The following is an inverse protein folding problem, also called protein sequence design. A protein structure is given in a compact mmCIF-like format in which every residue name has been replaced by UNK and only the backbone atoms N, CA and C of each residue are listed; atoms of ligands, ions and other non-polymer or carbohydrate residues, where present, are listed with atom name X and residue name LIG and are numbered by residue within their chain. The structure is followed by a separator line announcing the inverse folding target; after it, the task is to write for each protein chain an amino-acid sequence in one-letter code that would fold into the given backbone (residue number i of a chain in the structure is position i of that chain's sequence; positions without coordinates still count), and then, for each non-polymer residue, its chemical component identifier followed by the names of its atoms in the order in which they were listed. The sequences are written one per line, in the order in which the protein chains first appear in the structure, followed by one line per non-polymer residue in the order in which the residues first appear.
data_IF_045251397614
#
_entry.id   IF_045251397614
#
_cell.length_a   1.000
_cell.length_b   1.000
_cell.length_c   1.000
_cell.angle_alpha   90.00
_cell.angle_beta   90.00
_cell.angle_gamma   90.00
#
_symmetry.space_group_name_H-M   'P 1'
#
loop_
_entity.id
_entity.type
_entity.pdbx_description
1 polymer ?
#
# COMPACT_ATOMS: atom_id res chain seq x y z
N UNK A 1 -16.98 22.38 -27.35
CA UNK A 1 -16.21 23.50 -26.18
C UNK A 1 -15.79 22.58 -25.16
N UNK A 2 -14.46 22.22 -25.42
CA UNK A 2 -13.44 21.28 -24.71
C UNK A 2 -12.99 22.38 -23.38
N UNK A 3 -13.17 21.77 -22.21
CA UNK A 3 -13.24 22.32 -21.06
C UNK A 3 -10.89 21.97 -21.09
N UNK A 4 -10.43 22.87 -20.74
CA UNK A 4 -8.89 22.80 -20.49
C UNK A 4 -8.72 22.44 -19.78
N UNK A 5 -8.52 22.03 -18.64
CA UNK A 5 -7.49 20.93 -17.63
C UNK A 5 -5.98 21.13 -17.27
N UNK A 6 -6.11 22.08 -16.46
CA UNK A 6 -4.49 22.06 -15.76
C UNK A 6 -3.93 21.07 -15.23
N UNK A 7 -3.12 20.01 -16.18
CA UNK A 7 -2.28 18.84 -15.30
C UNK A 7 -1.65 19.18 -14.45
N UNK A 8 -0.61 20.46 -13.93
CA UNK A 8 0.23 20.33 -13.05
C UNK A 8 -0.76 20.77 -11.52
N UNK A 9 -2.05 21.60 -11.66
CA UNK A 9 -2.54 21.43 -10.45
C UNK A 9 -3.24 20.21 -10.41
N UNK A 10 -3.69 19.33 -11.11
CA UNK A 10 -3.92 18.00 -10.81
C UNK A 10 -3.08 17.01 -10.40
N UNK A 11 -1.93 16.56 -10.50
CA UNK A 11 -0.74 16.79 -10.42
C UNK A 11 -0.62 16.82 -8.73
N UNK A 12 -0.43 17.92 -8.88
CA UNK A 12 0.20 18.92 -7.51
C UNK A 12 -1.19 18.65 -6.17
N UNK A 13 -2.54 18.53 -6.84
CA UNK A 13 -3.61 17.81 -5.76
C UNK A 13 -3.89 16.82 -5.43
N UNK A 14 -3.08 15.29 -6.39
CA UNK A 14 -2.71 13.90 -6.00
C UNK A 14 -1.73 13.81 -5.14
N UNK A 15 -0.40 14.69 -5.46
CA UNK A 15 0.84 14.87 -4.82
C UNK A 15 0.67 15.02 -2.77
N UNK A 16 -0.68 16.10 -3.11
CA UNK A 16 -1.00 16.57 -1.52
C UNK A 16 -1.92 15.44 -0.86
N UNK A 17 -2.75 14.81 -1.60
CA UNK A 17 -3.66 14.04 -1.61
C UNK A 17 -2.96 12.66 -0.70
N UNK A 18 -2.03 12.03 -1.17
CA UNK A 18 -0.95 11.37 -0.89
C UNK A 18 -0.07 11.38 0.06
N UNK A 19 0.06 12.72 0.72
CA UNK A 19 1.08 13.27 1.88
C UNK A 19 -0.02 13.10 2.97
N UNK A 20 -1.30 13.71 2.84
CA UNK A 20 -2.48 13.47 3.86
C UNK A 20 -2.56 12.37 4.15
N UNK A 21 -2.70 10.76 3.22
CA UNK A 21 -2.96 9.90 3.13
C UNK A 21 -2.02 9.23 4.01
N UNK A 22 -0.64 9.34 3.68
CA UNK A 22 0.80 8.70 4.49
C UNK A 22 0.48 9.70 5.96
N UNK A 23 0.31 10.68 6.25
CA UNK A 23 0.21 11.23 7.76
C UNK A 23 -0.88 10.70 8.09
N UNK A 24 -1.70 10.61 7.86
CA UNK A 24 -3.08 9.76 8.26
C UNK A 24 -2.80 8.22 9.33
N UNK A 25 -2.11 7.19 7.78
CA UNK A 25 -1.26 6.16 8.55
C UNK A 25 -0.72 6.04 9.60
N UNK A 26 0.60 7.17 9.22
CA UNK A 26 1.74 7.04 10.19
C UNK A 26 1.78 7.75 11.48
N UNK A 27 0.43 8.30 11.90
CA UNK A 27 -0.52 8.99 12.80
C UNK A 27 -0.79 7.55 13.69
N UNK A 28 -1.36 6.88 12.66
CA UNK A 28 -2.12 5.78 13.36
C UNK A 28 -0.94 4.39 13.70
N UNK A 29 0.06 4.30 13.07
CA UNK A 29 1.08 3.71 13.54
C UNK A 29 2.13 3.82 14.70
N UNK A 30 2.07 5.27 15.26
CA UNK A 30 2.51 6.61 15.77
C UNK A 30 1.99 5.95 17.29
N UNK A 31 2.86 5.41 18.14
CA UNK A 31 2.64 5.02 19.60
C UNK A 31 2.43 4.05 19.45
N UNK A 32 2.48 2.95 18.72
CA UNK A 32 1.99 1.97 18.85
C UNK A 32 3.59 0.87 19.73
N UNK A 33 3.77 -0.28 20.80
CA UNK A 33 4.75 -0.76 21.31
C UNK A 33 5.49 -1.75 20.50
N UNK A 34 6.40 -2.36 21.06
CA UNK A 34 7.37 -3.11 20.18
C UNK A 34 6.88 -4.19 19.78
N UNK A 35 5.69 -4.94 20.65
CA UNK A 35 5.05 -6.16 21.01
C UNK A 35 3.87 -6.58 20.07
N UNK A 36 2.93 -4.88 19.84
CA UNK A 36 1.79 -4.99 18.83
C UNK A 36 2.88 -4.76 17.63
N UNK A 37 3.78 -4.26 17.06
CA UNK A 37 5.00 -4.07 16.01
C UNK A 37 5.07 -5.63 15.53
N UNK A 38 5.53 -6.10 16.39
CA UNK A 38 6.03 -7.78 16.28
C UNK A 38 4.80 -9.03 16.10
N UNK A 39 3.72 -8.71 16.60
CA UNK A 39 2.15 -9.13 16.65
C UNK A 39 1.52 -8.86 14.94
N UNK A 40 1.64 -7.57 14.49
CA UNK A 40 0.99 -7.50 13.33
C UNK A 40 1.91 -7.87 12.15
N UNK A 41 3.19 -8.17 11.91
CA UNK A 41 4.38 -8.34 11.28
C UNK A 41 4.05 -9.99 11.56
N UNK A 42 4.18 -10.83 12.74
CA UNK A 42 3.68 -11.85 12.76
C UNK A 42 2.67 -12.72 11.95
N UNK A 43 1.50 -11.85 11.99
CA UNK A 43 0.19 -12.40 11.60
C UNK A 43 0.28 -11.84 9.54
N UNK A 44 0.70 -10.61 9.29
CA UNK A 44 1.33 -10.26 8.20
C UNK A 44 2.19 -11.52 7.19
N UNK A 45 3.06 -11.94 7.84
CA UNK A 45 4.12 -12.89 6.84
C UNK A 45 3.37 -14.17 7.12
N UNK A 46 2.43 -14.79 8.15
CA UNK A 46 1.66 -16.15 8.10
C UNK A 46 0.67 -15.75 7.16
N UNK A 47 -0.24 -14.79 6.68
CA UNK A 47 -1.13 -14.68 5.77
C UNK A 47 -0.56 -14.33 4.26
N UNK A 48 0.69 -13.36 4.27
CA UNK A 48 1.36 -13.70 3.13
C UNK A 48 2.10 -15.45 2.52
N UNK A 49 2.33 -16.54 3.51
CA UNK A 49 2.96 -17.41 3.39
C UNK A 49 1.42 -18.25 3.52
N UNK A 50 0.27 -18.23 3.90
CA UNK A 50 -0.90 -18.83 3.34
C UNK A 50 -1.50 -19.11 2.10
N UNK A 51 -1.17 -17.41 1.83
CA UNK A 51 -1.40 -17.44 -0.05
C UNK A 51 -0.60 -18.14 -0.45
N UNK A 52 0.84 -17.46 -0.21
CA UNK A 52 2.07 -18.24 -1.38
C UNK A 52 1.77 -19.44 -1.55
N UNK A 53 1.77 -20.76 -0.22
CA UNK A 53 1.91 -21.82 -0.56
C UNK A 53 0.11 -22.42 -1.12
N UNK A 54 -0.59 -21.39 -1.57
CA UNK A 54 -1.61 -21.82 -2.15
C UNK A 54 -1.98 -21.02 -3.72
N UNK A 55 -0.64 -20.48 -3.77
CA UNK A 55 -0.55 -19.91 -5.32
C UNK A 55 -0.46 -21.24 -6.23
N UNK A 56 -1.14 -21.46 -7.80
CA UNK A 56 -0.90 -22.20 -8.42
C UNK A 56 -0.24 -20.91 -9.60
N UNK A 57 0.99 -21.51 -10.09
CA UNK A 57 1.83 -20.55 -11.54
C UNK A 57 0.67 -21.09 -12.28
N UNK A 58 0.29 -19.92 -13.05
CA UNK A 58 -0.87 -19.62 -14.36
C UNK A 58 0.79 -19.93 -15.46
N UNK A 59 0.62 -20.68 -16.86
CA UNK A 59 1.52 -20.87 -17.72
C UNK A 59 2.15 -19.07 -18.11
N UNK A 60 1.50 -18.22 -17.94
CA UNK A 60 2.03 -16.98 -18.44
C UNK A 60 3.04 -16.49 -17.40
N UNK A 61 3.24 -16.84 -15.97
CA UNK A 61 4.64 -16.71 -14.50
C UNK A 61 5.36 -17.67 -14.33
N UNK A 62 5.90 -18.29 -16.19
CA UNK A 62 6.93 -19.12 -16.25
C UNK A 62 7.73 -18.25 -17.33
N UNK A 63 7.82 -16.91 -17.79
CA UNK A 63 8.87 -16.38 -18.09
C UNK A 63 9.12 -15.31 -17.47
N UNK A 64 9.91 -15.95 -16.42
CA UNK A 64 10.88 -14.92 -15.84
C UNK A 64 12.16 -15.55 -15.61
#
# INVERSE_FOLDING_TARGET
MGEIVNLRQVRKQKARAEKERQAGENRALHGRSKAEKTRDRLISDKAENFVAGHRRERPEDQDD
#
